data_IF_527747340274
#
_entry.id   IF_527747340274
#
_cell.length_a   1.000
_cell.length_b   1.000
_cell.length_c   1.000
_cell.angle_alpha   90.00
_cell.angle_beta   90.00
_cell.angle_gamma   90.00
#
_symmetry.space_group_name_H-M   'P 1'
#
loop_
_entity.id
_entity.type
_entity.pdbx_description
1 polymer ?
#
# COMPACT_ATOMS: atom_id res chain seq x y z
N UNK A 1 -27.03 -22.42 6.47
CA UNK A 1 -27.61 -22.47 7.99
C UNK A 1 -27.33 -24.20 8.06
N UNK A 2 -26.43 -24.12 8.78
CA UNK A 2 -26.91 -25.84 9.43
C UNK A 2 -27.12 -25.72 10.82
N UNK A 3 -28.23 -26.31 11.10
CA UNK A 3 -29.30 -26.52 12.15
C UNK A 3 -27.98 -27.64 12.75
N UNK A 4 -27.51 -27.26 14.42
CA UNK A 4 -26.76 -27.94 14.88
C UNK A 4 -27.50 -28.08 16.63
N UNK A 5 -27.12 -29.12 17.23
CA UNK A 5 -27.89 -29.86 18.69
C UNK A 5 -27.25 -29.52 19.57
N UNK A 6 -27.88 -28.19 21.18
CA UNK A 6 -27.18 -27.74 21.43
C UNK A 6 -26.20 -27.93 22.68
N UNK A 7 -25.78 -29.65 22.24
CA UNK A 7 -25.45 -30.08 22.82
C UNK A 7 -23.61 -30.45 22.02
N UNK A 8 -23.93 -30.36 20.95
CA UNK A 8 -22.86 -30.35 19.76
C UNK A 8 -21.45 -29.53 19.60
N UNK A 9 -20.89 -30.08 20.04
CA UNK A 9 -19.15 -29.70 19.94
C UNK A 9 -19.07 -28.50 19.02
N UNK A 10 -18.97 -27.26 19.49
CA UNK A 10 -18.90 -26.29 18.77
C UNK A 10 -17.22 -25.69 18.13
N UNK A 11 -17.08 -25.93 16.54
CA UNK A 11 -16.23 -25.40 16.13
C UNK A 11 -15.74 -24.43 16.42
N UNK A 12 -14.32 -24.19 17.34
CA UNK A 12 -13.61 -23.22 17.63
C UNK A 12 -12.83 -22.91 16.73
N UNK A 13 -13.03 -21.94 16.09
CA UNK A 13 -12.01 -20.82 15.00
C UNK A 13 -10.44 -20.96 15.70
N UNK A 14 -9.25 -20.96 15.58
CA UNK A 14 -8.28 -21.18 15.81
C UNK A 14 -7.88 -19.46 15.84
N UNK A 15 -7.76 -19.08 17.53
CA UNK A 15 -7.26 -17.43 17.35
C UNK A 15 -6.29 -17.22 16.37
N UNK A 16 -6.28 -16.71 15.43
CA UNK A 16 -5.37 -15.90 14.52
C UNK A 16 -4.14 -15.16 15.80
N UNK A 17 -3.34 -15.64 15.45
CA UNK A 17 -2.10 -15.59 16.58
C UNK A 17 -1.65 -14.38 15.71
N UNK A 18 -0.79 -13.29 15.67
CA UNK A 18 0.03 -12.63 15.14
C UNK A 18 1.18 -13.53 14.05
N UNK A 19 0.71 -14.19 13.18
CA UNK A 19 1.78 -14.65 12.72
C UNK A 19 2.93 -13.81 12.04
N UNK A 20 4.56 -14.49 12.91
CA UNK A 20 5.86 -13.59 11.85
C UNK A 20 5.68 -14.14 10.68
N UNK A 21 4.39 -14.30 9.65
CA UNK A 21 4.58 -13.91 8.56
C UNK A 21 3.84 -13.10 7.84
N UNK A 22 3.75 -11.69 8.33
CA UNK A 22 2.47 -10.73 7.73
C UNK A 22 3.44 -9.54 6.54
N UNK A 23 3.23 -9.78 5.63
CA UNK A 23 3.95 -9.00 4.05
C UNK A 23 2.84 -7.97 4.38
N UNK A 24 3.93 -6.83 3.88
CA UNK A 24 2.60 -5.48 3.44
C UNK A 24 3.04 -4.98 2.09
N UNK A 25 1.86 -4.80 1.11
CA UNK A 25 1.79 -4.18 -0.33
C UNK A 25 1.20 -3.16 -0.32
N UNK A 26 2.12 -2.39 -1.31
CA UNK A 26 1.53 -0.75 -1.42
C UNK A 26 1.11 -1.14 -2.74
N UNK A 27 0.22 -0.40 -3.08
CA UNK A 27 -0.86 -0.72 -4.45
C UNK A 27 -1.02 0.73 -4.79
N UNK A 28 -0.63 1.40 -5.84
CA UNK A 28 -1.05 2.62 -6.67
C UNK A 28 -1.84 2.11 -7.90
N UNK A 29 -2.66 3.24 -8.24
CA UNK A 29 -3.83 3.15 -9.20
C UNK A 29 -4.90 4.25 -9.29
N UNK A 30 -5.03 3.87 -10.54
CA UNK A 30 -6.21 4.88 -11.37
C UNK A 30 -7.37 4.46 -11.39
N UNK A 31 -8.58 4.94 -12.19
CA UNK A 31 -9.54 4.51 -12.89
C UNK A 31 -8.80 3.66 -13.56
N UNK A 32 -7.88 3.45 -14.35
CA UNK A 32 -7.49 2.22 -15.64
C UNK A 32 -7.48 1.29 -14.97
N UNK A 33 -6.91 0.87 -13.86
CA UNK A 33 -6.46 0.28 -13.25
C UNK A 33 -5.17 0.12 -12.46
N UNK A 34 -4.87 -0.90 -12.26
CA UNK A 34 -3.56 -0.68 -11.34
C UNK A 34 -1.98 -0.48 -12.15
N UNK A 35 -1.06 0.54 -11.20
CA UNK A 35 -0.05 0.94 -11.94
C UNK A 35 1.37 0.88 -11.66
N UNK A 36 1.25 0.28 -10.00
CA UNK A 36 2.55 -0.34 -9.47
C UNK A 36 1.98 -0.57 -7.95
N UNK A 37 2.30 -1.66 -7.72
CA UNK A 37 2.48 -3.04 -7.41
C UNK A 37 3.45 -2.85 -6.36
N UNK A 38 4.26 -3.28 -4.89
CA UNK A 38 5.10 -3.52 -4.65
C UNK A 38 5.03 -3.86 -3.22
N UNK A 39 5.97 -5.07 -2.90
CA UNK A 39 5.64 -6.06 -1.36
C UNK A 39 7.06 -5.61 -0.65
N UNK A 40 6.43 -5.15 0.21
CA UNK A 40 8.02 -4.96 1.22
C UNK A 40 8.07 -6.08 1.79
N UNK A 41 9.45 -6.28 2.52
CA UNK A 41 9.88 -7.46 3.02
C UNK A 41 9.44 -7.38 4.57
N UNK A 42 9.01 -7.99 4.79
CA UNK A 42 8.12 -8.62 6.65
C UNK A 42 9.66 -7.93 7.63
N UNK A 43 9.08 -6.66 8.39
CA UNK A 43 9.79 -6.04 9.41
C UNK A 43 10.18 -5.10 9.49
N UNK A 44 10.19 -4.68 8.33
CA UNK A 44 10.46 -3.32 7.55
C UNK A 44 9.51 -2.26 8.14
N UNK A 45 9.40 -1.54 9.33
CA UNK A 45 8.47 -0.03 9.28
C UNK A 45 9.05 0.66 7.73
N UNK A 46 8.22 0.91 7.23
CA UNK A 46 8.29 1.87 5.82
C UNK A 46 9.09 2.80 6.78
N UNK A 47 10.16 2.97 6.18
CA UNK A 47 10.56 4.33 7.26
C UNK A 47 10.27 5.43 5.87
N UNK A 48 10.10 6.87 5.57
CA UNK A 48 10.28 8.01 4.54
C UNK A 48 10.97 7.83 4.01
N UNK A 49 12.26 7.58 3.91
CA UNK A 49 13.16 7.50 2.46
C UNK A 49 12.66 5.89 2.04
N UNK A 50 12.33 5.08 1.96
CA UNK A 50 11.72 3.88 1.49
C UNK A 50 10.26 4.28 0.74
N UNK A 51 9.54 4.93 1.34
CA UNK A 51 8.04 5.45 0.39
C UNK A 51 9.06 6.62 -0.77
N UNK A 52 9.83 7.20 -0.40
CA UNK A 52 10.17 8.26 -1.19
C UNK A 52 11.12 7.11 -2.68
N UNK A 53 11.57 6.44 -2.04
CA UNK A 53 12.39 4.97 -3.06
C UNK A 53 11.02 4.70 -4.01
N UNK A 54 9.88 4.54 -3.26
CA UNK A 54 8.77 3.79 -4.15
C UNK A 54 8.12 5.12 -4.58
N UNK A 55 7.88 6.22 -4.65
CA UNK A 55 7.49 7.65 -5.15
C UNK A 55 8.10 7.67 -6.68
N UNK A 56 9.41 7.49 -6.52
CA UNK A 56 10.42 7.48 -7.43
C UNK A 56 9.66 6.38 -8.39
N UNK A 57 9.61 4.99 -8.34
CA UNK A 57 9.41 4.29 -9.49
C UNK A 57 7.75 4.23 -9.18
N UNK A 58 7.17 4.87 -8.76
CA UNK A 58 5.78 5.32 -9.30
C UNK A 58 5.74 6.47 -10.28
N UNK A 59 6.44 7.28 -10.72
CA UNK A 59 6.41 8.49 -11.35
C UNK A 59 6.90 7.60 -12.72
N UNK A 60 7.92 6.79 -12.68
CA UNK A 60 8.53 6.03 -14.00
C UNK A 60 7.25 4.87 -14.23
N UNK A 61 6.69 4.41 -14.02
CA UNK A 61 5.32 3.24 -13.61
C UNK A 61 4.57 4.47 -14.69
N UNK A 62 4.13 5.58 -14.26
CA UNK A 62 3.35 6.63 -14.48
C UNK A 62 3.53 6.64 -15.99
N UNK A 63 4.79 7.32 -16.32
CA UNK A 63 5.44 7.48 -17.47
C UNK A 63 5.03 6.29 -18.98
N UNK A 64 5.40 5.16 -17.97
CA UNK A 64 5.43 4.09 -19.21
C UNK A 64 3.68 3.45 -19.02
N UNK A 65 3.02 3.82 -18.36
CA UNK A 65 1.81 2.70 -18.21
C UNK A 65 0.51 3.95 -18.36
N UNK A 66 0.94 4.86 -18.74
CA UNK A 66 0.22 6.18 -18.25
C UNK A 66 0.42 7.47 -19.22
N UNK A 67 0.81 7.22 -20.39
CA UNK A 67 1.44 8.35 -21.09
C UNK A 67 0.53 9.50 -21.34
N UNK A 68 1.43 10.75 -20.82
CA UNK A 68 0.67 11.81 -20.95
C UNK A 68 -0.03 12.32 -19.79
N UNK A 69 -0.09 11.62 -18.64
CA UNK A 69 -1.03 11.74 -17.61
C UNK A 69 -0.27 12.59 -16.71
N UNK A 70 1.04 12.87 -16.92
CA UNK A 70 2.21 13.71 -15.89
C UNK A 70 1.86 14.92 -16.47
N UNK A 71 1.69 15.44 -17.59
CA UNK A 71 1.89 16.26 -18.25
C UNK A 71 0.45 17.19 -17.99
N UNK A 72 -0.93 15.96 -17.74
CA UNK A 72 -2.12 17.04 -17.41
C UNK A 72 -1.94 16.97 -15.98
N UNK A 73 -1.26 16.99 -15.04
CA UNK A 73 -1.38 16.93 -13.59
C UNK A 73 -1.67 15.89 -12.91
N UNK A 74 -1.30 15.71 -11.69
CA UNK A 74 -1.90 14.28 -11.02
C UNK A 74 -1.86 14.59 -9.74
N UNK A 75 -3.66 14.33 -9.25
CA UNK A 75 -3.91 14.63 -8.07
C UNK A 75 -3.31 13.46 -6.84
N UNK A 76 -2.39 13.32 -6.35
CA UNK A 76 -1.83 12.25 -5.91
C UNK A 76 -2.61 12.08 -4.25
N UNK A 77 -3.21 10.76 -4.09
CA UNK A 77 -4.13 10.62 -2.47
C UNK A 77 -3.42 9.43 -2.11
N UNK A 78 -3.24 9.76 -0.59
CA UNK A 78 -3.28 8.19 0.37
C UNK A 78 -3.02 9.03 1.44
N UNK A 79 -2.98 7.95 2.06
CA UNK A 79 -3.37 8.47 3.90
C UNK A 79 -2.39 8.79 4.55
N UNK A 80 -2.98 9.25 5.78
CA UNK A 80 -1.97 10.23 6.36
C UNK A 80 -0.74 9.37 7.43
N UNK A 81 -0.35 8.28 7.19
CA UNK A 81 0.34 7.78 7.83
C UNK A 81 1.93 7.95 8.40
N UNK A 82 2.31 7.76 9.44
CA UNK A 82 3.51 8.28 9.90
C UNK A 82 4.18 8.86 8.64
N UNK A 83 5.21 7.48 8.01
CA UNK A 83 6.02 7.64 6.69
C UNK A 83 5.39 8.56 5.82
N UNK A 84 4.79 8.69 5.59
CA UNK A 84 3.79 9.52 4.50
C UNK A 84 3.65 11.26 4.75
N UNK A 85 3.74 11.41 5.97
CA UNK A 85 3.40 12.66 6.47
C UNK A 85 4.86 13.37 6.87
N UNK A 86 5.64 12.17 7.24
CA UNK A 86 7.24 12.65 6.88
C UNK A 86 7.99 13.97 6.64
N UNK A 87 8.47 14.84 7.04
CA UNK A 87 9.13 15.93 6.04
C UNK A 87 10.04 15.41 4.59
N UNK A 88 9.95 14.25 4.86
CA UNK A 88 11.23 13.93 3.84
C UNK A 88 10.57 13.13 3.06
N UNK A 89 9.07 12.78 3.30
CA UNK A 89 8.40 12.15 2.21
C UNK A 89 7.58 13.85 1.59
N UNK A 90 6.98 14.48 2.58
CA UNK A 90 6.57 16.06 1.86
C UNK A 90 7.50 16.58 0.70
N UNK A 91 8.89 16.85 0.92
CA UNK A 91 9.93 17.05 0.22
C UNK A 91 10.14 15.99 -1.17
N UNK A 92 9.47 15.07 -1.27
CA UNK A 92 9.97 14.36 -1.95
C UNK A 92 8.57 14.67 -3.28
N UNK A 93 7.22 14.93 -2.64
CA UNK A 93 6.71 15.03 -3.29
C UNK A 93 6.60 16.85 -3.72
N UNK A 94 6.56 17.26 -3.04
CA UNK A 94 7.09 18.40 -3.70
C UNK A 94 7.97 18.90 -4.59
N UNK A 95 8.67 18.06 -4.98
CA UNK A 95 9.50 18.08 -6.01
C UNK A 95 9.28 17.48 -7.57
N UNK A 96 7.78 16.54 -7.20
CA UNK A 96 7.50 16.18 -8.02
C UNK A 96 6.55 17.01 -9.19
N UNK A 97 5.96 18.11 -8.35
CA UNK A 97 4.94 19.45 -8.46
C UNK A 97 3.70 18.99 -7.91
#
# INVERSE_FOLDING_TARGET
>A
MTWKHPSSPVTKKFKAQISAAKVMATVFWDAKGVILSDILPQSQCTIAAQYCSTLDRLRDAICHKRPGLLRKGVVFQHDNATPHSANLTQQCLQRYG
#
